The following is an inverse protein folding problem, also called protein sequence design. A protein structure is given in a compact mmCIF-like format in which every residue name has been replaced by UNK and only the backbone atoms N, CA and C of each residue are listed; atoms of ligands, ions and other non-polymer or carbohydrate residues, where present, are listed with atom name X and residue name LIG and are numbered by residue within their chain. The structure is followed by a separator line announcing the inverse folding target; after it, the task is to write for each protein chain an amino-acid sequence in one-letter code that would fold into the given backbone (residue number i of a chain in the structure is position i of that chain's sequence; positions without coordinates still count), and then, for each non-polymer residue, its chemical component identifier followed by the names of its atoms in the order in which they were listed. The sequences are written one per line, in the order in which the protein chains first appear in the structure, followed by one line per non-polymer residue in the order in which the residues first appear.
data_IF_073554901463
#
_entry.id   IF_073554901463
#
_cell.length_a   1.000
_cell.length_b   1.000
_cell.length_c   1.000
_cell.angle_alpha   90.00
_cell.angle_beta   90.00
_cell.angle_gamma   90.00
#
_symmetry.space_group_name_H-M   'P 1'
#
loop_
_entity.id
_entity.type
_entity.pdbx_description
1 polymer ?
#
# COMPACT_ATOMS: atom_id res chain seq x y z
N UNK A 1 -4.45 10.58 2.85
CA UNK A 1 -5.30 11.13 3.85
C UNK A 1 -6.35 12.36 3.60
N UNK A 2 -6.47 13.00 2.40
CA UNK A 2 -7.64 13.98 2.39
C UNK A 2 -6.85 15.47 2.28
N UNK A 3 -6.94 16.10 1.75
CA UNK A 3 -6.72 17.80 1.72
C UNK A 3 -6.84 18.54 3.48
N UNK A 4 -6.19 19.27 4.03
CA UNK A 4 -6.06 20.21 5.12
C UNK A 4 -5.72 21.63 4.77
N UNK A 5 -6.47 22.10 5.28
CA UNK A 5 -6.36 24.33 5.38
C UNK A 5 -4.49 24.46 5.92
N UNK A 6 -4.34 25.25 5.21
CA UNK A 6 -2.92 25.51 5.58
C UNK A 6 -2.90 25.98 7.26
N UNK A 7 -2.37 25.58 8.10
CA UNK A 7 -2.10 25.80 9.54
C UNK A 7 -2.77 25.13 10.51
N UNK A 8 -3.70 24.06 9.55
CA UNK A 8 -4.24 22.76 10.74
C UNK A 8 -3.54 22.10 11.43
N UNK A 9 -4.02 22.17 12.57
CA UNK A 9 -3.43 21.65 13.90
C UNK A 9 -3.75 20.14 13.86
N UNK A 10 -2.76 19.00 13.51
CA UNK A 10 -3.03 17.75 13.59
C UNK A 10 -3.30 17.14 14.94
N UNK A 11 -4.34 16.17 15.39
CA UNK A 11 -4.29 15.64 16.68
C UNK A 11 -4.23 14.05 16.23
N UNK A 12 -4.57 14.36 18.19
CA UNK A 12 -4.83 12.31 17.83
C UNK A 12 -6.23 11.69 17.20
N UNK A 13 -6.62 12.14 16.81
CA UNK A 13 -8.04 12.33 16.42
C UNK A 13 -7.91 12.22 14.78
N UNK A 14 -6.70 12.50 14.11
CA UNK A 14 -6.69 12.75 12.44
C UNK A 14 -5.23 10.99 12.68
N UNK A 15 -4.73 11.00 14.04
CA UNK A 15 -3.81 9.69 14.22
C UNK A 15 -4.86 8.37 14.14
N UNK A 16 -5.89 8.49 15.05
CA UNK A 16 -6.71 6.79 15.17
C UNK A 16 -7.39 7.34 13.78
N UNK A 17 -7.62 8.21 13.16
CA UNK A 17 -8.54 8.09 11.40
C UNK A 17 -7.89 7.59 10.36
N UNK A 18 -6.56 8.36 10.61
CA UNK A 18 -5.13 7.46 9.24
C UNK A 18 -4.99 5.71 9.95
N UNK A 19 -5.37 5.57 11.16
CA UNK A 19 -4.86 4.24 11.47
C UNK A 19 -6.17 3.00 11.39
N UNK A 20 -7.43 3.19 11.68
CA UNK A 20 -8.55 2.72 11.26
C UNK A 20 -8.69 2.45 9.55
N UNK A 21 -8.55 3.85 8.71
CA UNK A 21 -8.13 4.02 7.32
C UNK A 21 -7.13 3.34 6.54
N UNK A 22 -5.83 3.13 7.58
CA UNK A 22 -4.91 1.73 7.28
C UNK A 22 -5.12 0.64 7.41
N UNK A 23 -5.64 0.47 8.81
CA UNK A 23 -6.05 -1.20 8.76
C UNK A 23 -6.92 -1.72 7.67
N UNK A 24 -8.34 -0.72 7.06
CA UNK A 24 -9.20 -1.37 6.04
C UNK A 24 -8.29 -1.67 4.55
N UNK A 25 -8.02 -0.74 4.57
CA UNK A 25 -6.68 -1.16 3.24
C UNK A 25 -5.63 -2.46 3.31
N UNK A 26 -4.83 -2.55 4.21
CA UNK A 26 -4.26 -3.03 4.35
C UNK A 26 -4.84 -4.77 4.58
N UNK A 27 -6.54 -5.04 5.06
CA UNK A 27 -6.52 -5.94 5.33
C UNK A 27 -7.18 -6.33 3.50
N UNK A 28 -7.60 -5.34 2.72
CA UNK A 28 -7.94 -6.07 1.67
C UNK A 28 -6.82 -6.56 0.89
N UNK A 29 -7.20 -7.04 -0.75
CA UNK A 29 -6.12 -8.21 -0.97
C UNK A 29 -4.74 -7.30 -1.26
N UNK A 30 -4.67 -5.85 -1.48
CA UNK A 30 -3.23 -4.48 -1.10
C UNK A 30 -2.96 -5.02 -0.68
N UNK A 31 -3.07 -5.23 1.00
CA UNK A 31 -2.29 -5.37 2.04
C UNK A 31 -0.92 -6.24 1.94
N UNK A 32 -1.40 -7.07 0.97
CA UNK A 32 -0.18 -8.01 0.33
C UNK A 32 1.18 -7.57 -0.05
N UNK A 33 0.77 -6.57 -1.40
CA UNK A 33 2.17 -5.57 -2.03
C UNK A 33 2.36 -5.01 -0.81
N UNK A 34 1.88 -4.70 0.02
CA UNK A 34 2.24 -3.41 1.24
C UNK A 34 3.70 -4.16 2.23
N UNK A 35 3.52 -6.06 2.37
CA UNK A 35 4.24 -6.69 3.12
C UNK A 35 5.26 -6.99 1.78
N UNK A 36 5.01 -7.77 0.48
CA UNK A 36 6.23 -7.56 -0.28
C UNK A 36 7.05 -6.44 -0.60
N UNK A 37 6.50 -5.14 -0.60
CA UNK A 37 7.16 -3.88 -0.31
C UNK A 37 8.48 -3.78 0.08
N UNK A 38 8.38 -4.65 1.11
CA UNK A 38 9.43 -4.68 2.11
C UNK A 38 9.85 -3.48 3.20
N UNK A 39 10.98 -3.30 3.72
CA UNK A 39 10.86 -1.96 4.12
C UNK A 39 10.69 -1.30 5.12
N UNK A 40 10.43 -0.40 5.11
CA UNK A 40 9.58 0.90 6.27
C UNK A 40 7.79 0.48 5.95
N UNK A 41 7.58 0.05 4.60
CA UNK A 41 5.78 -0.80 4.44
C UNK A 41 5.65 -1.39 4.55
N UNK A 42 6.35 -2.46 4.70
CA UNK A 42 6.27 -3.80 5.35
C UNK A 42 6.13 -3.69 7.05
N UNK A 43 7.03 -2.76 7.58
CA UNK A 43 7.06 -2.67 9.01
C UNK A 43 5.74 -2.16 9.53
N UNK A 44 5.37 -1.02 8.57
CA UNK A 44 4.11 -0.65 9.30
C UNK A 44 2.27 -1.45 9.13
N UNK A 45 2.92 -2.06 7.57
CA UNK A 45 1.76 -2.96 7.40
C UNK A 45 1.96 -4.16 8.57
N UNK A 46 2.81 -4.80 9.13
CA UNK A 46 2.76 -5.86 10.14
C UNK A 46 2.22 -5.54 11.35
N UNK A 47 2.12 -4.25 11.40
CA UNK A 47 0.65 -3.61 12.67
C UNK A 47 -0.55 -4.17 12.82
N UNK A 48 -0.69 -4.84 11.43
CA UNK A 48 -2.70 -4.96 11.09
C UNK A 48 -2.79 -6.37 10.34
N UNK A 49 -1.31 -7.05 9.96
CA UNK A 49 -1.48 -8.00 9.26
C UNK A 49 -0.23 -9.26 9.17
N UNK A 50 -0.48 -10.47 8.74
CA UNK A 50 0.63 -11.28 9.29
C UNK A 50 1.03 -11.91 7.56
N UNK A 51 2.47 -12.48 7.82
CA UNK A 51 3.34 -12.52 6.50
C UNK A 51 2.44 -13.77 5.82
N UNK A 52 1.96 -14.33 6.73
CA UNK A 52 1.13 -15.47 6.19
C UNK A 52 0.10 -15.38 5.19
N UNK A 53 -0.14 -14.06 4.94
CA UNK A 53 -0.98 -14.08 3.40
C UNK A 53 -0.36 -13.55 2.43
N UNK A 54 1.20 -13.48 2.62
CA UNK A 54 1.80 -13.29 1.25
C UNK A 54 2.22 -14.66 0.12
N UNK A 55 1.98 -15.83 1.03
CA UNK A 55 2.30 -17.12 0.65
C UNK A 55 0.87 -17.59 -0.63
N UNK A 56 0.01 -16.98 -0.57
CA UNK A 56 -1.02 -17.09 -1.66
C UNK A 56 -0.91 -17.03 -3.27
N UNK A 57 0.13 -16.17 -3.60
CA UNK A 57 0.27 -15.66 -4.77
C UNK A 57 -0.31 -14.40 -5.00
N UNK A 58 -0.09 -13.55 -6.09
CA UNK A 58 -0.69 -12.11 -6.66
C UNK A 58 -2.18 -12.13 -6.51
N UNK A 59 -2.58 -11.17 -5.74
CA UNK A 59 -3.95 -10.88 -6.13
C UNK A 59 -4.56 -10.76 -7.58
N UNK A 60 -6.20 -10.75 -7.24
CA UNK A 60 -6.84 -10.61 -8.58
C UNK A 60 -6.79 -8.83 -8.78
N UNK A 61 -6.16 -8.12 -8.29
CA UNK A 61 -5.64 -6.47 -8.26
C UNK A 61 -4.66 -6.63 -9.25
N UNK A 62 -3.97 -7.54 -9.47
CA UNK A 62 -2.69 -7.41 -10.71
C UNK A 62 -2.96 -6.96 -11.84
N UNK A 63 -3.92 -7.38 -11.76
CA UNK A 63 -4.64 -6.70 -13.60
C UNK A 63 -4.74 -5.77 -13.55
N UNK A 64 -5.12 -4.79 -12.40
CA UNK A 64 -5.04 -3.21 -12.64
C UNK A 64 -3.96 -2.79 -12.14
N UNK A 65 -3.28 -2.77 -11.09
CA UNK A 65 -2.06 -2.46 -10.57
C UNK A 65 -0.79 -2.96 -10.51
N UNK A 66 -0.47 -4.46 -10.86
CA UNK A 66 0.35 -4.65 -11.25
C UNK A 66 1.54 -4.52 -12.01
N UNK A 67 2.90 -4.99 -11.57
CA UNK A 67 4.19 -5.00 -12.20
C UNK A 67 4.19 -5.28 -13.13
N UNK A 68 4.35 -6.08 -14.69
CA UNK A 68 4.38 -6.49 -15.53
C UNK A 68 6.43 -6.66 -15.80
N UNK A 69 6.84 -7.95 -15.08
CA UNK A 69 8.53 -7.45 -15.41
C UNK A 69 8.80 -8.65 -16.54
N UNK A 70 9.18 -8.07 -17.79
CA UNK A 70 9.28 -9.14 -19.18
C UNK A 70 10.60 -9.63 -18.86
N UNK A 71 10.19 -11.49 -19.27
CA UNK A 71 11.33 -12.28 -19.73
C UNK A 71 12.45 -11.72 -20.42
N UNK A 72 13.78 -12.12 -19.69
CA UNK A 72 14.86 -11.33 -20.43
C UNK A 72 15.59 -12.43 -21.56
N UNK A 73 14.81 -13.86 -21.73
CA UNK A 73 14.82 -14.48 -22.40
C UNK A 73 14.13 -14.93 -23.59
N UNK A 74 12.60 -14.90 -23.44
CA UNK A 74 11.65 -14.13 -24.48
C UNK A 74 10.55 -13.50 -23.69
N UNK A 75 10.83 -12.14 -24.82
CA UNK A 75 9.90 -11.42 -24.53
C UNK A 75 8.45 -11.38 -24.65
N UNK A 76 8.14 -12.63 -25.21
CA UNK A 76 6.58 -12.71 -25.19
C UNK A 76 5.82 -13.58 -23.66
N UNK A 77 6.96 -13.50 -23.16
CA UNK A 77 6.59 -13.73 -21.87
C UNK A 77 6.75 -12.80 -20.42
N UNK A 78 5.72 -12.50 -19.72
CA UNK A 78 5.92 -11.30 -18.60
C UNK A 78 5.34 -12.30 -17.49
N UNK A 79 6.01 -11.93 -16.14
CA UNK A 79 6.05 -12.34 -14.98
C UNK A 79 4.98 -10.64 -14.04
N UNK A 80 3.71 -11.66 -13.36
CA UNK A 80 2.90 -10.16 -12.85
C UNK A 80 3.08 -10.34 -11.67
N UNK A 81 3.43 -9.51 -10.47
CA UNK A 81 2.90 -9.12 -9.24
C UNK A 81 2.45 -8.01 -8.49
N UNK A 82 1.58 -8.25 -7.67
CA UNK A 82 1.38 -6.51 -6.94
C UNK A 82 2.19 -5.70 -6.73
N UNK A 83 1.75 -4.45 -7.37
CA UNK A 83 2.34 -3.59 -6.79
C UNK A 83 1.67 -2.05 -6.53
N UNK A 84 2.38 -1.83 -5.49
CA UNK A 84 1.66 -0.42 -4.31
C UNK A 84 1.59 0.97 -5.57
N UNK A 85 0.37 1.25 -5.72
CA UNK A 85 0.48 3.19 -6.39
C UNK A 85 0.86 4.05 -5.35
N UNK A 86 1.25 4.89 -5.89
CA UNK A 86 1.91 6.00 -5.06
C UNK A 86 0.54 6.68 -3.77
N UNK A 87 -0.50 6.58 -4.23
CA UNK A 87 -1.15 7.13 -3.46
C UNK A 87 -1.19 5.91 -2.33
N UNK A 88 -1.23 4.72 -2.04
CA UNK A 88 -1.45 3.52 -1.68
C UNK A 88 -0.03 3.73 -0.19
N UNK A 89 1.11 4.01 -1.50
CA UNK A 89 1.87 4.33 -0.54
C UNK A 89 2.26 5.44 0.54
N UNK A 90 1.39 6.47 -0.25
CA UNK A 90 1.25 7.69 0.72
C UNK A 90 -0.11 7.32 2.04
N UNK A 91 -0.79 6.26 1.44
CA UNK A 91 -1.28 6.22 2.74
C UNK A 91 -0.93 5.50 3.41
N UNK A 92 -0.11 4.36 3.18
CA UNK A 92 0.78 4.01 4.40
C UNK A 92 1.34 4.42 4.92
N UNK A 93 2.36 5.87 4.50
CA UNK A 93 3.06 6.50 4.86
C UNK A 93 2.28 7.58 5.83
N UNK A 94 1.35 7.47 6.17
CA UNK A 94 0.16 8.71 6.58
C UNK A 94 0.53 9.79 6.21
N UNK A 95 0.26 10.09 4.81
CA UNK A 95 0.41 11.13 4.22
C UNK A 95 -0.81 12.29 4.25
N UNK A 96 -0.65 13.12 4.12
CA UNK A 96 -1.16 14.63 4.45
C UNK A 96 -1.27 15.45 3.83
N UNK A 97 -1.88 15.88 2.55
CA UNK A 97 -1.98 17.08 1.46
C UNK A 97 -2.38 18.32 2.62
N UNK A 98 -1.56 19.63 2.17
CA UNK A 98 -1.84 20.77 2.80
C UNK A 98 -1.90 21.81 2.47
N UNK A 99 -2.97 22.76 2.29
CA UNK A 99 -2.66 24.19 1.37
C UNK A 99 -1.29 24.79 1.13
N UNK A 100 -0.95 25.16 0.27
CA UNK A 100 -0.12 26.24 0.68
C UNK A 100 0.34 27.59 0.86
#
# INVERSE_FOLDING_TARGET
LGYRPKGYQFSIVDYHSYRATLEDFLRSPRGRAAILKGGLVARLAEDFITFESVGLGPSDDVLQFGHCQKSCQDPSLGYWDDELTVEELDLICGVYRVDT
#
